data_IF_098606885111
#
_entry.id   IF_098606885111
#
_cell.length_a   1.000
_cell.length_b   1.000
_cell.length_c   1.000
_cell.angle_alpha   90.00
_cell.angle_beta   90.00
_cell.angle_gamma   90.00
#
_symmetry.space_group_name_H-M   'P 1'
#
loop_
_entity.id
_entity.type
_entity.pdbx_description
1 polymer ?
#
# COMPACT_ATOMS: atom_id res chain seq x y z
N UNK A 1 12.22 6.35 13.65
CA UNK A 1 12.23 5.85 12.34
C UNK A 1 11.55 4.81 11.99
N UNK A 2 11.04 4.47 10.76
CA UNK A 2 10.33 3.00 10.46
C UNK A 2 10.72 2.73 9.21
N UNK A 3 11.54 1.61 8.96
CA UNK A 3 12.11 0.66 7.60
C UNK A 3 10.46 -0.29 7.56
N UNK A 4 10.56 -0.10 5.93
CA UNK A 4 9.60 -0.46 5.22
C UNK A 4 9.98 -1.46 4.06
N UNK A 5 9.83 -2.39 3.70
CA UNK A 5 10.43 -3.21 3.01
C UNK A 5 9.15 -3.30 1.88
N UNK A 6 9.20 -3.30 0.32
CA UNK A 6 8.52 -3.31 -1.04
C UNK A 6 9.75 -4.69 -1.58
N UNK A 7 8.56 -5.16 -2.12
CA UNK A 7 8.66 -6.43 -3.10
C UNK A 7 9.44 -6.11 -4.48
N UNK A 8 10.09 -6.86 -5.16
CA UNK A 8 10.64 -6.25 -6.24
C UNK A 8 10.17 -5.51 -6.91
N UNK A 9 8.66 -5.83 -7.46
CA UNK A 9 8.30 -5.64 -8.32
C UNK A 9 7.48 -3.94 -8.33
N UNK A 10 7.87 -3.34 -7.22
CA UNK A 10 7.28 -2.49 -6.53
C UNK A 10 8.46 -1.16 -6.27
N UNK A 11 10.18 -1.78 -6.23
CA UNK A 11 11.20 -0.87 -5.90
C UNK A 11 11.47 0.20 -7.10
N UNK A 12 11.07 0.26 -8.15
CA UNK A 12 11.38 1.15 -9.56
C UNK A 12 10.78 1.90 -9.02
N UNK A 13 9.45 1.77 -8.89
CA UNK A 13 8.44 2.80 -8.74
C UNK A 13 8.50 3.82 -7.76
N UNK A 14 9.13 2.54 -6.40
CA UNK A 14 9.42 3.80 -5.05
C UNK A 14 10.18 4.57 -5.39
N UNK A 15 11.75 3.81 -5.85
CA UNK A 15 12.92 5.05 -6.32
C UNK A 15 12.68 6.14 -7.16
N UNK A 16 11.91 5.85 -8.06
CA UNK A 16 11.82 7.43 -8.71
C UNK A 16 9.94 8.04 -8.58
N UNK A 17 9.71 7.66 -7.28
CA UNK A 17 8.67 8.17 -6.58
C UNK A 17 7.54 8.69 -7.57
N UNK A 18 6.98 7.39 -8.36
CA UNK A 18 5.72 7.08 -8.79
C UNK A 18 4.77 6.46 -7.61
N UNK A 19 5.33 5.46 -7.71
CA UNK A 19 4.90 4.84 -6.10
C UNK A 19 4.77 5.96 -5.46
N UNK A 20 3.99 6.50 -4.33
CA UNK A 20 3.54 7.34 -2.98
C UNK A 20 3.05 6.77 -2.29
N UNK A 21 2.51 5.79 -1.92
CA UNK A 21 1.72 5.23 -0.84
C UNK A 21 1.83 3.98 -0.53
N UNK A 22 1.86 3.25 0.60
CA UNK A 22 1.61 1.48 0.52
C UNK A 22 0.80 0.95 1.34
N UNK A 23 -0.56 0.36 1.20
CA UNK A 23 -1.49 -0.42 2.09
C UNK A 23 -0.11 -1.67 2.77
N UNK A 24 -0.90 -1.53 4.06
CA UNK A 24 -0.30 -3.00 4.83
C UNK A 24 -0.81 -3.23 6.37
N UNK A 25 -0.84 -4.76 6.41
CA UNK A 25 -1.37 -5.05 7.62
C UNK A 25 -0.71 -4.06 9.34
N UNK A 26 -2.25 -3.86 9.57
CA UNK A 26 -1.61 -2.64 11.60
C UNK A 26 -0.58 -3.81 12.01
N UNK A 27 0.42 -2.67 12.60
CA UNK A 27 1.40 -3.05 13.55
C UNK A 27 1.97 -2.46 14.94
N UNK A 28 2.50 -2.64 15.77
CA UNK A 28 3.11 -1.74 16.31
C UNK A 28 4.52 -0.91 15.91
N UNK A 29 4.95 -1.44 14.15
CA UNK A 29 5.96 -0.84 13.38
C UNK A 29 5.19 0.26 12.41
N UNK A 30 3.68 0.27 12.65
CA UNK A 30 3.09 1.43 11.68
C UNK A 30 3.12 2.78 12.44
N UNK A 31 4.05 3.63 11.14
CA UNK A 31 4.34 4.75 11.18
C UNK A 31 2.98 5.84 12.36
N UNK A 32 3.64 7.24 12.22
CA UNK A 32 2.88 8.07 13.07
C UNK A 32 3.14 9.14 11.57
N UNK A 33 2.39 9.89 11.43
CA UNK A 33 1.95 11.25 10.88
C UNK A 33 3.84 11.96 11.18
N UNK A 34 4.61 12.66 10.39
CA UNK A 34 6.05 13.30 11.05
C UNK A 34 6.58 12.39 11.26
N UNK A 35 7.04 10.94 10.97
CA UNK A 35 7.79 9.85 11.00
C UNK A 35 8.74 10.08 9.79
N UNK A 36 10.17 9.56 9.81
CA UNK A 36 11.13 9.45 8.61
C UNK A 36 10.25 7.73 8.53
N UNK A 37 10.43 7.77 7.30
CA UNK A 37 10.30 6.22 6.53
C UNK A 37 11.61 6.25 5.84
N UNK A 38 12.43 4.74 6.05
CA UNK A 38 13.48 4.48 5.18
C UNK A 38 12.45 3.27 4.64
N UNK A 39 12.33 3.33 2.91
CA UNK A 39 11.86 2.25 1.63
C UNK A 39 12.86 1.61 1.40
N UNK A 40 12.82 0.57 1.64
CA UNK A 40 13.92 -0.74 1.25
C UNK A 40 13.14 -1.65 0.31
N UNK A 41 14.30 -2.09 -0.40
CA UNK A 41 13.63 -3.68 -1.32
C UNK A 41 14.90 -4.59 -0.65
N UNK A 42 14.56 -5.88 -0.53
CA UNK A 42 15.73 -7.27 -0.49
C UNK A 42 16.22 -7.32 0.75
N UNK A 43 15.19 -6.81 1.62
CA UNK A 43 15.56 -6.73 3.23
C UNK A 43 16.25 -7.83 3.47
N UNK A 44 16.90 -8.36 4.35
CA UNK A 44 17.87 -9.26 4.77
C UNK A 44 18.08 -10.36 3.68
N UNK A 45 18.62 -10.26 2.77
CA UNK A 45 19.07 -10.73 1.80
C UNK A 45 20.57 -9.60 1.26
N UNK A 46 21.39 -10.42 0.85
CA UNK A 46 22.43 -9.81 -0.67
C UNK A 46 21.85 -8.48 -0.93
N UNK A 47 21.01 -8.96 -1.40
CA UNK A 47 20.50 -7.25 -2.60
C UNK A 47 19.49 -6.03 -1.87
N UNK A 48 19.50 -6.22 -0.68
CA UNK A 48 19.21 -5.07 0.37
C UNK A 48 19.55 -3.73 -0.22
N UNK A 49 18.69 -2.95 -0.37
CA UNK A 49 18.57 -1.21 -1.13
C UNK A 49 18.00 -0.21 -0.37
N UNK A 50 18.63 0.71 0.18
CA UNK A 50 17.84 1.80 0.34
C UNK A 50 17.23 2.33 -0.93
N UNK A 51 15.69 2.71 -1.41
CA UNK A 51 15.48 3.15 -1.94
C UNK A 51 14.86 4.46 -2.26
N UNK A 52 14.70 4.87 -1.27
CA UNK A 52 13.98 6.29 -0.45
C UNK A 52 13.97 6.50 1.21
N UNK A 53 13.81 8.06 1.80
CA UNK A 53 13.66 8.58 2.64
C UNK A 53 12.69 9.28 2.36
N UNK A 54 11.91 9.23 3.27
CA UNK A 54 10.66 9.91 3.08
C UNK A 54 9.76 10.61 4.27
N UNK A 55 9.05 11.72 4.46
CA UNK A 55 8.39 11.90 5.66
C UNK A 55 6.54 11.04 6.02
N UNK A 56 5.99 10.23 6.41
CA UNK A 56 5.03 10.06 6.69
C UNK A 56 3.79 11.04 6.83
N UNK A 57 2.91 11.24 5.56
CA UNK A 57 2.18 12.37 5.62
C UNK A 57 1.04 12.00 6.54
N UNK A 58 0.41 10.73 5.81
CA UNK A 58 -0.85 10.18 6.59
C UNK A 58 -1.01 8.82 6.75
N UNK A 59 -1.66 8.00 7.58
CA UNK A 59 -2.13 7.10 7.89
C UNK A 59 -3.27 6.63 8.20
N UNK A 60 -4.32 6.22 7.18
CA UNK A 60 -5.72 5.69 7.27
C UNK A 60 -6.13 4.15 7.37
N UNK A 61 -6.78 4.21 8.28
CA UNK A 61 -7.94 2.70 8.04
C UNK A 61 -8.20 2.25 6.86
N UNK A 62 -8.04 0.87 6.31
CA UNK A 62 -8.54 0.74 4.97
C UNK A 62 -8.81 -0.64 4.86
N UNK A 63 -10.10 -1.27 4.47
CA UNK A 63 -10.67 -2.36 4.35
C UNK A 63 -10.81 -2.55 2.84
N UNK A 64 -10.26 -3.96 2.75
CA UNK A 64 -10.30 -3.88 0.92
C UNK A 64 -11.18 -5.46 1.05
N UNK A 65 -12.38 -5.23 0.31
CA UNK A 65 -13.06 -6.07 0.17
C UNK A 65 -13.53 -6.73 -1.19
N UNK A 66 -14.03 -7.62 -1.58
CA UNK A 66 -14.43 -8.17 -2.99
C UNK A 66 -16.07 -8.10 -2.87
N UNK A 67 -16.59 -7.04 -4.22
CA UNK A 67 -17.72 -7.18 -4.25
C UNK A 67 -18.25 -7.97 -5.72
N UNK A 68 -18.94 -9.36 -4.74
CA UNK A 68 -18.83 -10.29 -6.28
C UNK A 68 -20.41 -10.21 -7.09
N UNK A 69 -21.38 -8.72 -6.89
CA UNK A 69 -22.21 -8.70 -7.12
C UNK A 69 -21.48 -7.96 -8.69
N UNK A 70 -20.75 -7.06 -8.70
CA UNK A 70 -19.91 -6.13 -9.47
C UNK A 70 -18.86 -6.45 -10.10
N UNK A 71 -18.07 -7.59 -9.57
CA UNK A 71 -16.93 -8.15 -9.98
C UNK A 71 -16.09 -6.84 -9.64
N UNK A 72 -16.00 -5.81 -8.75
CA UNK A 72 -14.97 -4.57 -8.38
C UNK A 72 -14.19 -4.59 -6.96
N UNK A 73 -13.14 -4.13 -6.90
CA UNK A 73 -12.67 -4.20 -5.42
C UNK A 73 -13.47 -2.82 -4.74
N UNK A 74 -13.96 -2.95 -3.53
CA UNK A 74 -14.03 -2.11 -2.54
C UNK A 74 -13.41 -1.52 -1.65
N UNK A 75 -12.75 -0.19 -1.64
CA UNK A 75 -11.99 0.13 -0.90
C UNK A 75 -12.81 1.06 0.27
N UNK A 76 -12.57 0.74 1.87
CA UNK A 76 -13.63 1.48 2.91
C UNK A 76 -12.21 2.32 3.59
N UNK A 77 -12.00 3.73 3.00
CA UNK A 77 -11.17 4.35 4.44
C UNK A 77 -12.07 4.66 5.46
N UNK A 78 -10.79 4.57 6.47
CA UNK A 78 -11.51 5.34 8.00
C UNK A 78 -13.02 4.79 8.33
N UNK A 79 -13.96 4.03 7.84
CA UNK A 79 -15.24 3.73 8.11
C UNK A 79 -16.17 3.98 6.58
N UNK A 80 -15.43 4.92 5.52
CA UNK A 80 -16.57 5.11 4.72
C UNK A 80 -15.89 4.99 3.20
N UNK A 81 -16.76 4.42 2.55
CA UNK A 81 -16.68 3.70 1.14
C UNK A 81 -16.37 4.57 0.53
N UNK A 82 -15.03 4.03 -0.38
CA UNK A 82 -14.39 5.02 -1.54
C UNK A 82 -15.37 4.98 -2.81
N UNK A 83 -15.84 5.79 -3.77
CA UNK A 83 -15.91 6.06 -5.34
C UNK A 83 -14.55 5.43 -5.96
N UNK A 84 -15.19 4.51 -7.10
CA UNK A 84 -14.90 3.66 -8.10
C UNK A 84 -13.52 4.76 -8.22
N UNK A 85 -13.20 6.03 -8.66
CA UNK A 85 -12.74 6.70 -9.43
C UNK A 85 -11.32 7.21 -8.17
N UNK A 86 -11.75 7.39 -6.92
CA UNK A 86 -11.13 7.21 -5.76
C UNK A 86 -10.39 5.93 -5.39
N UNK A 87 -11.07 4.52 -5.39
CA UNK A 87 -9.99 3.38 -5.44
C UNK A 87 -9.04 3.08 -6.42
N UNK A 88 -9.41 3.72 -7.22
CA UNK A 88 -8.65 3.47 -8.65
C UNK A 88 -7.48 4.36 -8.73
N UNK A 89 -7.55 5.59 -8.32
CA UNK A 89 -6.41 6.87 -8.05
C UNK A 89 -5.44 5.95 -6.71
N UNK A 90 -6.14 4.97 -5.98
CA UNK A 90 -5.38 4.12 -4.68
C UNK A 90 -4.80 3.21 -5.13
N UNK A 91 -5.07 2.71 -6.22
CA UNK A 91 -4.43 0.92 -6.66
C UNK A 91 -3.20 1.93 -7.48
N UNK A 92 -2.95 3.17 -8.37
CA UNK A 92 -1.79 3.66 -9.03
C UNK A 92 -1.23 4.14 -8.16
N UNK A 93 -1.61 5.21 -7.45
CA UNK A 93 -0.51 5.42 -6.45
C UNK A 93 0.30 4.17 -5.82
N UNK A 94 -0.60 3.24 -5.46
CA UNK A 94 0.02 2.50 -5.04
C UNK A 94 0.91 1.46 -5.82
N UNK A 95 0.97 1.74 -7.04
CA UNK A 95 2.19 0.87 -7.85
C UNK A 95 1.26 -0.33 -9.18
N UNK A 96 0.00 -0.45 -8.77
CA UNK A 96 -0.76 -1.06 -9.34
C UNK A 96 -1.13 -0.62 -10.95
N UNK A 97 -1.34 -0.99 -11.50
CA UNK A 97 -1.78 -0.79 -13.11
C UNK A 97 -3.79 -0.49 -12.85
N UNK A 98 -4.16 -1.33 -12.36
CA UNK A 98 -5.72 -1.64 -12.40
C UNK A 98 -6.44 -1.68 -10.90
N UNK A 99 -7.49 -1.78 -10.36
CA UNK A 99 -8.24 -1.78 -8.91
C UNK A 99 -8.10 -3.55 -9.36
N UNK A 100 -8.19 -4.65 -10.68
CA UNK A 100 -8.20 -6.22 -10.57
C UNK A 100 -6.73 -6.43 -9.83
N UNK A 101 -5.57 -6.39 -10.70
CA UNK A 101 -4.54 -6.43 -10.19
C UNK A 101 -4.07 -6.86 -8.91
N UNK A 102 -4.86 -5.09 -8.14
CA UNK A 102 -4.59 -4.87 -6.99
C UNK A 102 -5.32 -6.22 -6.12
N UNK A 103 -6.71 -6.30 -6.07
CA UNK A 103 -7.45 -7.58 -5.93
C UNK A 103 -6.39 -8.78 -6.04
N UNK A 104 -6.58 -8.82 -7.41
CA UNK A 104 -5.74 -10.14 -7.38
C UNK A 104 -4.39 -10.40 -6.38
N UNK A 105 -3.77 -9.19 -6.03
CA UNK A 105 -2.52 -9.29 -5.09
C UNK A 105 -2.78 -9.41 -4.17
N UNK A 106 -3.85 -9.04 -3.63
CA UNK A 106 -4.39 -8.69 -2.13
C UNK A 106 -4.95 -10.01 -1.76
N UNK A 107 -6.20 -10.66 -2.40
CA UNK A 107 -6.60 -12.07 -2.49
C UNK A 107 -5.42 -13.39 -2.70
N UNK A 108 -4.41 -13.30 -3.15
CA UNK A 108 -3.52 -14.29 -3.24
C UNK A 108 -2.61 -14.22 -2.29
N UNK A 109 -2.09 -12.97 -1.40
CA UNK A 109 -1.11 -12.48 -0.36
C UNK A 109 -1.40 -13.19 0.97
N UNK A 110 -3.13 -12.43 0.96
CA UNK A 110 -3.34 -12.34 2.50
C UNK A 110 -4.50 -12.85 2.42
N UNK A 111 -5.82 -12.96 1.64
CA UNK A 111 -7.04 -13.30 1.21
C UNK A 111 -7.64 -12.19 1.55
N UNK A 112 -9.18 -11.73 1.23
CA UNK A 112 -10.01 -10.94 1.07
C UNK A 112 -11.26 -11.58 2.24
N UNK A 113 -12.10 -10.37 3.05
CA UNK A 113 -11.30 -9.35 2.99
C UNK A 113 -10.38 -9.00 4.19
N UNK A 114 -9.53 -8.03 3.85
CA UNK A 114 -8.12 -7.50 4.35
C UNK A 114 -8.67 -6.50 4.92
N UNK A 115 -8.23 -6.10 6.33
CA UNK A 115 -8.28 -4.58 6.89
C UNK A 115 -6.36 -4.37 7.27
N UNK A 116 -6.09 -3.06 6.77
CA UNK A 116 -4.59 -2.12 7.56
C UNK A 116 -4.93 -1.13 7.31
N UNK A 117 -3.94 -0.63 6.93
CA UNK A 117 -3.52 0.93 6.93
C UNK A 117 -2.79 1.21 5.59
N UNK A 118 -3.52 2.48 5.10
CA UNK A 118 -3.03 3.21 3.81
C UNK A 118 -2.18 4.06 4.68
N UNK A 119 -0.36 4.29 4.20
CA UNK A 119 0.26 4.97 4.44
C UNK A 119 0.55 5.91 2.87
N UNK A 120 0.82 7.01 3.82
CA UNK A 120 1.05 7.97 2.34
C UNK A 120 1.96 8.75 2.67
N UNK A 121 3.08 9.63 1.93
CA UNK A 121 4.28 9.81 2.15
C UNK A 121 4.58 11.07 0.68
#
# INVERSE_FOLDING_TARGET
>A
MVAINFKAQFADAVASGKKRQTIRKRSKKTPSPGQTLQLYTGQRTKSSRLLKEMTCLTVQDVVITDDSLIDELVLTLDGKRSLFTEARAIALADGFDSLASMRDFFKDLYGLPFEGVLIRW
#
